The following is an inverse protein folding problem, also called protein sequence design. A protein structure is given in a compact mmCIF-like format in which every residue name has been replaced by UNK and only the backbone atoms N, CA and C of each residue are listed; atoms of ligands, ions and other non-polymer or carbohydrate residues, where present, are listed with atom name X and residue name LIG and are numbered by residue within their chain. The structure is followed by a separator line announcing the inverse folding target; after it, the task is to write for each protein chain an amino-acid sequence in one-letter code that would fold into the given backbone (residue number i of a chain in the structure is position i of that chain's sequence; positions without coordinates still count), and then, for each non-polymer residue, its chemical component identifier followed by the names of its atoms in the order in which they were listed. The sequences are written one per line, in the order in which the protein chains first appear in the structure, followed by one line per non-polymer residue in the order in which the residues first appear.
data_IF_530956146505
#
_entry.id   IF_530956146505
#
_cell.length_a   1.000
_cell.length_b   1.000
_cell.length_c   1.000
_cell.angle_alpha   90.00
_cell.angle_beta   90.00
_cell.angle_gamma   90.00
#
_symmetry.space_group_name_H-M   'P 1'
#
loop_
_entity.id
_entity.type
_entity.pdbx_description
1 polymer ?
#
# COMPACT_ATOMS: atom_id res chain seq x y z
N UNK A 1 -4.55 7.22 -19.01
CA UNK A 1 -3.48 7.27 -17.41
C UNK A 1 -3.94 6.66 -16.15
N UNK A 2 -3.93 5.07 -15.84
CA UNK A 2 -4.04 4.91 -14.78
C UNK A 2 -3.21 5.85 -13.59
N UNK A 3 -3.91 6.72 -12.99
CA UNK A 3 -3.05 7.20 -11.67
C UNK A 3 -2.98 5.93 -11.08
N UNK A 4 -1.37 6.11 -10.45
CA UNK A 4 -1.29 5.14 -9.63
C UNK A 4 -1.77 5.46 -8.06
N UNK A 5 -2.29 4.56 -7.50
CA UNK A 5 -2.63 4.85 -5.79
C UNK A 5 -1.92 4.86 -5.39
N UNK A 6 -0.58 5.24 -4.33
CA UNK A 6 -0.06 5.21 -3.46
C UNK A 6 0.54 6.41 -2.39
N UNK A 7 0.79 5.64 -1.10
CA UNK A 7 1.17 7.08 -0.14
C UNK A 7 2.80 6.65 -0.09
N UNK A 8 3.77 7.31 0.53
CA UNK A 8 4.80 7.62 1.00
C UNK A 8 4.97 7.37 2.32
N UNK A 9 5.46 6.49 3.53
CA UNK A 9 5.32 6.39 4.69
C UNK A 9 6.96 6.65 5.25
N UNK A 10 7.27 7.65 6.07
CA UNK A 10 8.69 7.46 6.42
C UNK A 10 9.00 6.88 7.19
N UNK A 11 9.85 5.91 7.06
CA UNK A 11 10.90 4.29 7.88
C UNK A 11 11.39 5.17 8.78
N UNK A 12 11.89 6.62 8.97
CA UNK A 12 13.25 6.73 10.42
C UNK A 12 11.77 7.11 11.91
N UNK A 13 10.45 7.30 11.47
CA UNK A 13 9.76 7.57 12.62
C UNK A 13 8.86 6.17 13.05
N UNK A 14 10.21 5.72 14.13
CA UNK A 14 9.46 4.36 14.52
C UNK A 14 8.40 4.17 15.49
N UNK A 15 7.29 3.45 14.91
CA UNK A 15 6.22 3.24 15.51
C UNK A 15 4.88 3.75 14.71
N UNK A 16 5.04 5.10 14.15
CA UNK A 16 4.24 5.93 13.56
C UNK A 16 4.22 5.56 12.12
N UNK A 17 5.39 6.04 11.42
CA UNK A 17 5.52 5.63 10.27
C UNK A 17 4.66 6.80 9.29
N UNK A 18 4.64 7.71 9.60
CA UNK A 18 3.74 8.97 8.67
C UNK A 18 3.78 9.18 7.53
N UNK A 19 2.35 8.84 6.54
CA UNK A 19 2.61 9.90 5.75
C UNK A 19 3.32 11.24 5.65
N UNK A 20 4.22 11.05 4.31
CA UNK A 20 4.78 12.44 3.54
C UNK A 20 4.57 12.61 2.29
N UNK A 21 3.74 11.88 1.95
CA UNK A 21 3.10 11.91 0.72
C UNK A 21 2.42 10.98 -0.18
N UNK A 22 1.02 11.50 -0.66
CA UNK A 22 -0.26 10.51 -0.98
C UNK A 22 -0.26 10.70 -2.46
N UNK A 23 -0.56 10.10 -3.64
CA UNK A 23 -0.73 10.35 -4.91
C UNK A 23 -2.26 10.90 -4.80
N UNK A 24 -2.43 11.72 -6.11
CA UNK A 24 -4.04 11.88 -6.48
C UNK A 24 -5.09 10.75 -6.46
N UNK A 25 -4.79 9.89 -6.92
CA UNK A 25 -5.19 8.70 -7.44
C UNK A 25 -5.61 7.81 -5.61
N UNK A 26 -4.59 8.01 -4.91
CA UNK A 26 -4.80 7.42 -3.82
C UNK A 26 -6.09 8.39 -3.05
N UNK A 27 -5.79 9.45 -3.22
CA UNK A 27 -6.86 10.68 -2.57
C UNK A 27 -8.27 10.22 -3.25
N UNK A 28 -8.37 9.85 -4.92
CA UNK A 28 -9.53 9.52 -5.49
C UNK A 28 -10.10 8.43 -4.91
N UNK A 29 -9.46 7.41 -4.73
CA UNK A 29 -9.77 6.38 -4.51
C UNK A 29 -10.67 6.01 -3.25
N UNK A 30 -9.74 6.52 -2.42
CA UNK A 30 -10.18 6.60 -0.54
C UNK A 30 -11.27 7.55 -0.12
N UNK A 31 -11.30 8.66 -1.06
CA UNK A 31 -12.27 9.61 -0.41
C UNK A 31 -11.49 10.87 0.06
N UNK A 32 -10.99 10.34 0.84
CA UNK A 32 -9.65 11.59 1.68
C UNK A 32 -9.26 12.22 1.09
N UNK A 33 -9.06 13.49 1.42
CA UNK A 33 -8.43 14.88 1.14
C UNK A 33 -6.99 14.62 1.79
N UNK A 34 -6.14 15.22 0.53
CA UNK A 34 -4.42 14.99 0.94
C UNK A 34 -4.00 15.48 2.43
N UNK A 35 -5.34 16.61 2.72
CA UNK A 35 -4.70 17.16 4.23
C UNK A 35 -4.47 16.08 5.42
N UNK A 36 -5.79 15.42 5.04
CA UNK A 36 -6.11 14.56 6.22
C UNK A 36 -5.54 13.10 6.59
N UNK A 37 -4.95 13.06 5.01
CA UNK A 37 -3.72 11.67 5.07
C UNK A 37 -2.37 11.99 5.92
N UNK A 38 -2.11 13.16 5.38
CA UNK A 38 -0.64 13.33 6.16
C UNK A 38 -0.55 13.02 7.39
N UNK A 39 0.50 12.76 7.81
CA UNK A 39 0.99 12.87 9.54
C UNK A 39 0.49 11.25 9.97
N UNK A 40 -1.02 10.86 9.04
CA UNK A 40 -1.46 9.37 9.44
C UNK A 40 -0.53 8.42 9.74
N UNK A 41 -0.27 7.17 10.12
CA UNK A 41 0.38 6.02 9.54
C UNK A 41 0.20 5.80 8.17
N UNK A 42 1.36 4.95 7.61
CA UNK A 42 1.31 4.25 6.21
C UNK A 42 0.77 3.37 6.21
N UNK A 43 0.68 2.30 7.17
CA UNK A 43 -0.37 1.61 7.66
C UNK A 43 -1.63 1.81 6.85
N UNK A 44 -2.78 2.67 6.89
CA UNK A 44 -3.78 3.20 6.50
C UNK A 44 -4.97 2.49 7.54
N UNK A 45 -4.94 2.75 8.71
CA UNK A 45 -5.58 2.09 9.78
C UNK A 45 -7.12 2.65 9.39
N UNK A 46 -7.12 3.69 8.98
CA UNK A 46 -8.19 4.61 8.51
C UNK A 46 -8.92 4.30 7.13
N UNK A 47 -8.33 3.23 7.10
CA UNK A 47 -9.26 2.67 5.78
C UNK A 47 -9.97 1.16 6.09
N UNK A 48 -9.69 0.59 7.60
CA UNK A 48 -9.89 -0.44 8.26
C UNK A 48 -11.61 -0.35 8.63
N UNK A 49 -12.36 -1.61 8.47
CA UNK A 49 -13.50 -1.09 8.75
C UNK A 49 -13.86 -2.67 8.94
N UNK A 50 -15.42 -2.94 9.08
CA UNK A 50 -15.65 -4.39 10.11
C UNK A 50 -14.95 -5.88 8.88
N UNK A 51 -15.45 -5.73 8.21
CA UNK A 51 -14.72 -6.72 7.40
C UNK A 51 -13.05 -7.11 6.88
N UNK A 52 -12.20 -6.09 7.58
CA UNK A 52 -10.91 -5.87 7.59
C UNK A 52 -10.29 -6.68 8.15
N UNK A 53 -9.77 -8.00 7.78
CA UNK A 53 -8.94 -9.17 8.74
C UNK A 53 -8.09 -8.85 9.59
N UNK A 54 -8.24 -8.73 10.96
CA UNK A 54 -7.11 -8.73 12.11
C UNK A 54 -5.56 -9.37 11.79
N UNK A 55 -5.90 -10.37 11.16
CA UNK A 55 -4.30 -11.24 10.93
C UNK A 55 -3.74 -10.54 9.78
N UNK A 56 -4.34 -9.75 8.83
CA UNK A 56 -3.86 -8.96 7.54
C UNK A 56 -3.34 -7.83 8.58
N UNK A 57 -4.03 -6.80 9.57
CA UNK A 57 -3.58 -6.08 9.75
C UNK A 57 -2.37 -6.00 10.26
N UNK A 58 -2.57 -7.16 11.28
CA UNK A 58 -0.83 -7.73 11.89
C UNK A 58 -0.29 -7.58 11.39
N UNK A 59 -0.21 -8.50 10.36
CA UNK A 59 1.35 -8.78 9.27
C UNK A 59 1.40 -7.27 8.22
N UNK A 60 0.58 -6.42 8.08
CA UNK A 60 0.69 -4.85 7.15
C UNK A 60 1.78 -4.33 8.62
N UNK A 61 1.22 -3.98 9.97
CA UNK A 61 2.43 -3.40 10.89
C UNK A 61 3.56 -4.22 10.96
N UNK A 62 3.29 -5.69 10.95
CA UNK A 62 4.92 -6.47 11.16
C UNK A 62 5.69 -6.35 10.29
N UNK A 63 4.83 -6.12 8.73
CA UNK A 63 5.74 -5.45 7.95
C UNK A 63 6.78 -4.62 7.53
N UNK A 64 6.12 -3.56 8.24
CA UNK A 64 6.69 -2.18 8.35
C UNK A 64 7.66 -2.22 9.92
N UNK A 65 7.26 -2.84 10.99
CA UNK A 65 8.42 -3.16 12.03
C UNK A 65 9.57 -3.64 11.68
N UNK A 66 9.45 -5.10 10.61
CA UNK A 66 10.11 -5.69 10.16
C UNK A 66 10.93 -5.46 9.12
N UNK A 67 10.94 -4.21 8.65
CA UNK A 67 10.96 -3.14 7.42
C UNK A 67 11.52 -4.43 5.88
N UNK A 68 10.43 -5.11 5.73
CA UNK A 68 10.44 -6.06 4.54
C UNK A 68 9.45 -6.04 3.43
N UNK A 69 9.30 -6.43 2.93
CA UNK A 69 8.06 -6.46 1.78
C UNK A 69 7.08 -7.52 2.35
N UNK A 70 5.71 -6.84 1.76
CA UNK A 70 4.61 -7.34 2.05
C UNK A 70 3.40 -7.10 1.41
N UNK A 71 2.84 -8.00 0.61
CA UNK A 71 1.77 -8.31 -0.20
C UNK A 71 0.88 -8.84 -0.12
N UNK A 72 -1.08 -8.33 0.22
CA UNK A 72 -1.74 -9.39 0.60
C UNK A 72 -3.05 -8.63 -0.26
N UNK A 73 -4.20 -9.61 -0.33
CA UNK A 73 -5.75 -8.79 -0.66
C UNK A 73 -6.38 -8.45 0.17
N UNK A 74 -7.12 -7.71 1.09
CA UNK A 74 -7.83 -7.69 1.81
C UNK A 74 -9.10 -6.46 1.68
N UNK A 75 -9.77 -6.28 2.49
CA UNK A 75 -11.08 -5.65 2.55
C UNK A 75 -10.80 -4.18 3.47
N UNK A 76 -10.95 -3.25 2.35
CA UNK A 76 -10.98 -1.75 2.79
C UNK A 76 -12.14 -1.04 2.80
N UNK A 77 -12.10 0.33 3.22
CA UNK A 77 -13.04 1.24 3.40
C UNK A 77 -13.05 2.26 2.98
N UNK A 78 -13.41 3.15 2.24
CA UNK A 78 -13.67 4.49 1.82
C UNK A 78 -13.99 5.42 2.69
N UNK A 79 -13.85 6.65 2.62
CA UNK A 79 -14.19 8.00 3.82
C UNK A 79 -15.62 7.44 3.87
N UNK A 80 -16.51 7.69 3.28
CA UNK A 80 -18.29 7.50 3.16
C UNK A 80 -18.52 6.10 3.25
N UNK A 81 -17.30 5.03 3.79
CA UNK A 81 -17.83 3.87 4.28
C UNK A 81 -17.93 2.86 3.29
N UNK A 82 -17.75 2.90 1.95
CA UNK A 82 -18.49 1.89 0.91
C UNK A 82 -17.31 1.19 0.82
N UNK A 83 -17.08 -0.22 0.80
CA UNK A 83 -16.10 -0.86 0.67
C UNK A 83 -15.98 -1.22 -0.76
N UNK A 84 -14.15 -2.06 -0.42
CA UNK A 84 -13.54 -2.08 -1.95
C UNK A 84 -12.34 -3.22 -1.32
N UNK A 85 -11.94 -4.36 -2.15
CA UNK A 85 -11.30 -4.77 -2.22
C UNK A 85 -9.79 -4.19 -2.69
N UNK A 86 -8.92 -4.53 -1.91
CA UNK A 86 -7.97 -4.13 -2.10
C UNK A 86 -6.61 -5.11 -2.11
N UNK A 87 -5.45 -4.97 -3.57
CA UNK A 87 -4.47 -5.39 -3.38
C UNK A 87 -3.27 -4.17 -2.52
N UNK A 88 -2.81 -4.65 -2.03
CA UNK A 88 -1.99 -4.35 -0.87
C UNK A 88 -0.56 -4.68 -1.28
N UNK A 89 0.59 -3.75 -1.70
CA UNK A 89 1.32 -4.19 -1.87
C UNK A 89 2.88 -2.75 -0.98
N UNK A 90 3.10 -3.61 0.08
CA UNK A 90 4.43 -2.46 0.70
C UNK A 90 5.58 -2.95 0.18
N UNK A 91 6.65 -1.50 0.04
CA UNK A 91 8.01 -1.85 -0.50
C UNK A 91 8.75 -1.09 0.00
N UNK A 92 9.74 -1.66 0.91
CA UNK A 92 10.46 -0.73 1.91
C UNK A 92 11.51 0.18 0.65
N UNK A 93 12.08 1.44 0.17
CA UNK A 93 13.06 1.87 -0.18
C UNK A 93 13.91 2.28 0.76
N UNK A 94 15.36 2.11 0.24
CA UNK A 94 16.52 2.36 0.70
C UNK A 94 17.41 3.04 0.13
N UNK A 95 17.97 4.28 0.61
CA UNK A 95 19.06 4.94 0.69
C UNK A 95 20.54 4.38 0.07
N UNK A 96 21.55 4.52 -0.42
CA UNK A 96 22.64 4.37 -0.66
C UNK A 96 23.36 4.02 0.22
N UNK A 97 22.87 3.69 1.37
CA UNK A 97 24.23 3.13 2.65
C UNK A 97 22.82 1.93 2.57
N UNK A 98 21.89 1.25 2.21
CA UNK A 98 21.28 0.51 2.20
C UNK A 98 20.41 0.51 3.37
N UNK A 99 20.10 1.51 4.27
CA UNK A 99 19.33 2.19 5.08
C UNK A 99 17.58 2.24 4.55
N UNK A 100 16.40 1.43 4.90
CA UNK A 100 15.22 1.83 5.00
C UNK A 100 14.73 3.17 5.44
N UNK A 101 14.38 4.17 3.85
CA UNK A 101 14.38 5.33 4.30
C UNK A 101 12.79 5.66 4.30
N UNK A 102 12.24 5.27 3.63
CA UNK A 102 10.72 5.07 3.03
C UNK A 102 10.15 3.83 2.83
N UNK A 103 8.91 3.64 2.90
CA UNK A 103 7.57 3.19 2.61
C UNK A 103 7.07 3.20 1.49
N UNK A 104 7.07 2.75 0.18
CA UNK A 104 6.19 2.93 -0.99
C UNK A 104 4.84 1.73 -0.25
N UNK A 105 3.27 2.41 -0.08
CA UNK A 105 2.55 1.47 0.42
C UNK A 105 1.51 1.99 -1.03
N UNK A 106 1.55 0.73 -1.86
CA UNK A 106 0.55 0.73 -3.29
C UNK A 106 -0.94 0.30 -2.89
N UNK A 107 -2.06 0.74 -3.32
CA UNK A 107 -3.29 0.13 -3.25
C UNK A 107 -3.94 0.28 -4.43
N UNK A 108 -4.32 -1.22 -4.73
CA UNK A 108 -5.11 -1.27 -6.06
C UNK A 108 -6.40 -1.85 -5.86
N UNK A 109 -7.72 -1.65 -6.18
CA UNK A 109 -9.00 -1.85 -6.33
C UNK A 109 -8.95 -2.78 -7.16
N UNK A 110 -9.38 -3.80 -6.61
CA UNK A 110 -10.01 -5.72 -6.79
C UNK A 110 -10.99 -5.94 -7.12
N UNK A 111 -11.67 -5.27 -6.73
CA UNK A 111 -13.15 -5.16 -6.06
C UNK A 111 -14.14 -5.55 -7.59
N UNK A 112 -13.83 -5.62 -8.72
CA UNK A 112 -14.41 -6.09 -9.88
C UNK A 112 -13.91 -7.51 -10.15
N UNK A 113 -12.61 -7.74 -10.39
CA UNK A 113 -12.28 -8.52 -10.30
C UNK A 113 -12.51 -10.08 -9.73
N UNK A 114 -13.10 -9.86 -7.93
CA UNK A 114 -13.81 -10.58 -7.35
C UNK A 114 -14.86 -10.86 -7.54
N UNK A 115 -15.90 -9.93 -8.06
CA UNK A 115 -17.45 -10.25 -8.30
C UNK A 115 -17.13 -11.27 -9.55
N UNK A 116 -16.22 -11.76 -10.27
CA UNK A 116 -16.29 -12.85 -11.03
C UNK A 116 -15.46 -14.10 -10.82
N UNK A 117 -14.90 -14.57 -9.24
CA UNK A 117 -14.71 -15.15 -8.65
C UNK A 117 -15.41 -16.03 -7.95
N UNK A 118 -15.94 -17.38 -8.10
CA UNK A 118 -16.52 -17.60 -7.08
C UNK A 118 -15.88 -18.12 -5.47
N UNK A 119 -16.85 -17.77 -4.33
CA UNK A 119 -15.65 -17.93 -2.94
C UNK A 119 -14.72 -19.05 -2.42
N UNK A 120 -14.81 -19.83 -3.42
CA UNK A 120 -14.56 -21.11 -2.80
C UNK A 120 -12.77 -21.49 -2.26
N UNK A 121 -11.61 -20.76 -3.54
CA UNK A 121 -10.57 -21.16 -3.23
C UNK A 121 -9.67 -19.70 -2.83
N UNK A 122 -9.70 -19.74 -1.74
CA UNK A 122 -8.80 -19.02 -0.72
C UNK A 122 -7.31 -19.97 -0.39
N UNK A 123 -6.30 -19.58 -1.16
CA UNK A 123 -5.42 -20.40 -1.14
C UNK A 123 -4.10 -20.34 -2.23
N UNK A 124 -4.45 -20.06 -3.68
CA UNK A 124 -3.22 -20.07 -4.18
C UNK A 124 -2.64 -18.71 -5.23
N UNK A 125 -3.35 -17.92 -5.11
CA UNK A 125 -2.92 -16.12 -5.67
C UNK A 125 -1.91 -15.77 -5.45
N UNK A 126 -0.82 -16.40 -4.32
CA UNK A 126 0.41 -16.15 -3.92
C UNK A 126 1.48 -15.76 -5.29
N UNK A 127 1.24 -16.70 -5.84
CA UNK A 127 2.53 -17.18 -7.12
C UNK A 127 2.62 -16.42 -8.51
N UNK A 128 1.65 -15.42 -8.66
CA UNK A 128 1.12 -14.88 -9.95
C UNK A 128 1.71 -13.39 -9.97
N UNK A 129 2.24 -12.81 -8.49
CA UNK A 129 2.63 -11.49 -7.65
C UNK A 129 3.86 -10.86 -8.05
N UNK A 130 4.87 -11.86 -8.23
CA UNK A 130 6.32 -12.05 -8.28
C UNK A 130 6.83 -11.40 -9.34
N UNK A 131 6.18 -10.96 -10.29
CA UNK A 131 6.81 -10.07 -11.58
C UNK A 131 6.36 -8.54 -11.77
N UNK A 132 6.29 -8.45 -10.49
CA UNK A 132 6.06 -6.87 -10.73
C UNK A 132 6.89 -5.71 -10.33
N UNK A 133 8.24 -6.49 -10.29
CA UNK A 133 9.27 -5.55 -9.47
C UNK A 133 10.00 -4.61 -10.02
N UNK A 134 9.98 -4.04 -11.18
CA UNK A 134 10.41 -3.36 -12.24
C UNK A 134 9.78 -1.80 -12.23
N UNK A 135 8.44 -2.19 -12.38
CA UNK A 135 7.50 -1.18 -12.47
C UNK A 135 6.99 -0.65 -11.45
N UNK A 136 7.33 -0.83 -9.81
CA UNK A 136 7.29 -0.14 -8.99
C UNK A 136 7.94 1.38 -8.99
N UNK A 137 8.96 1.17 -9.44
CA UNK A 137 10.22 2.32 -9.19
C UNK A 137 9.98 3.69 -10.12
N UNK A 138 9.29 3.40 -11.43
CA UNK A 138 9.02 3.97 -12.21
C UNK A 138 7.35 5.13 -11.81
N UNK A 139 6.45 4.86 -11.12
CA UNK A 139 5.77 5.26 -10.05
C UNK A 139 5.90 6.39 -9.18
N UNK A 140 7.16 6.14 -8.90
CA UNK A 140 7.40 7.12 -7.78
C UNK A 140 8.04 8.55 -8.36
N UNK A 141 7.44 9.75 -7.38
CA UNK A 141 7.88 10.95 -7.79
C UNK A 141 9.51 11.07 -8.36
N UNK A 142 9.45 11.71 -9.26
CA UNK A 142 11.03 12.11 -10.08
C UNK A 142 12.04 12.42 -9.30
N UNK A 143 11.33 12.96 -7.84
CA UNK A 143 12.93 13.13 -7.16
C UNK A 143 13.48 11.62 -6.05
N UNK A 144 12.39 11.09 -6.46
CA UNK A 144 12.84 9.38 -5.58
C UNK A 144 12.87 8.66 -6.55
N UNK A 145 13.05 8.69 -8.14
CA UNK A 145 13.43 7.62 -9.34
C UNK A 145 14.81 7.09 -9.16
N UNK A 146 15.60 8.07 -8.37
CA UNK A 146 16.79 7.64 -8.44
C UNK A 146 17.80 5.86 -8.24
N UNK A 147 17.24 5.13 -7.91
CA UNK A 147 16.62 3.96 -7.62
C UNK A 147 17.19 3.17 -8.82
N UNK A 148 17.15 3.45 -9.81
CA UNK A 148 17.15 3.15 -11.75
C UNK A 148 18.70 2.42 -12.00
N UNK A 149 19.51 2.55 -10.64
CA UNK A 149 20.93 2.53 -11.06
C UNK A 149 21.62 2.02 -10.53
N UNK A 150 21.27 0.49 -10.32
CA UNK A 150 22.54 -0.95 -10.44
C UNK A 150 22.35 -1.73 -11.42
#
# INVERSE_FOLDING_TARGET
MMYSNFVLGNAQVQSLYPIVYCSDGFCELTGYARAELMQKSCACHFLYGTETSDRFTAQIQGALDERREFKTELVFYKKEGAQFWCLLDIVPIKNEKGEVVLFLVSHKDITDKKKDQDPEHGGDTVLAIADADEKKYSRLPHNLQWQRSV
#
